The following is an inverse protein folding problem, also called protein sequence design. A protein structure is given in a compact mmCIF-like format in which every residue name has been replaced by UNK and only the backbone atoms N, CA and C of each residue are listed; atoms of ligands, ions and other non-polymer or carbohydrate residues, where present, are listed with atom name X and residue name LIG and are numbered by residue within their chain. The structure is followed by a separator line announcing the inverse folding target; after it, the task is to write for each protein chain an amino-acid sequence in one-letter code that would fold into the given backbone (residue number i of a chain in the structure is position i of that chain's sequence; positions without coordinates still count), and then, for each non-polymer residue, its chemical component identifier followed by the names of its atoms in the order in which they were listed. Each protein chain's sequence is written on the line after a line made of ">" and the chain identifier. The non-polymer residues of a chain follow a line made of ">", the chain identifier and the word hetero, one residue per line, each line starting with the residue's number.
data_IF_511870195705
#
_entry.id   IF_511870195705
#
_cell.length_a   1.000
_cell.length_b   1.000
_cell.length_c   1.000
_cell.angle_alpha   90.00
_cell.angle_beta   90.00
_cell.angle_gamma   90.00
#
_symmetry.space_group_name_H-M   'P 1'
#
loop_
_entity.id
_entity.type
_entity.pdbx_description
1 polymer ?
#
# COMPACT_ATOMS: atom_id res chain seq x y z
N UNK A 1 2.92 -2.95 -19.14
CA UNK A 1 2.27 -4.17 -18.75
C UNK A 1 1.47 -5.13 -19.36
N UNK A 2 1.44 -4.67 -20.76
CA UNK A 2 1.07 -5.42 -21.92
C UNK A 2 1.75 -6.50 -22.01
N UNK A 3 3.10 -6.96 -21.93
CA UNK A 3 4.13 -7.30 -22.72
C UNK A 3 4.23 -8.93 -21.80
N UNK A 4 4.02 -8.75 -20.87
CA UNK A 4 4.00 -9.98 -19.80
C UNK A 4 2.54 -10.45 -19.99
N UNK A 5 1.17 -9.77 -19.68
CA UNK A 5 0.60 -10.27 -19.70
C UNK A 5 0.23 -11.04 -21.16
N UNK A 6 0.58 -10.72 -21.96
CA UNK A 6 0.33 -11.17 -22.82
C UNK A 6 1.33 -12.03 -23.37
N UNK A 7 2.14 -12.55 -22.67
CA UNK A 7 3.24 -13.80 -22.76
C UNK A 7 2.19 -14.49 -21.75
N UNK A 8 1.93 -14.32 -20.65
CA UNK A 8 1.27 -15.00 -19.76
C UNK A 8 0.13 -14.40 -18.90
N UNK A 9 -0.89 -15.01 -19.41
CA UNK A 9 -1.87 -14.11 -17.82
C UNK A 9 -2.09 -14.11 -16.55
N UNK A 10 -1.53 -15.73 -16.40
CA UNK A 10 -1.09 -16.17 -14.71
C UNK A 10 -0.18 -15.91 -14.56
N UNK A 11 0.55 -15.15 -14.66
CA UNK A 11 1.48 -14.73 -14.01
C UNK A 11 1.06 -13.47 -12.52
N UNK A 12 1.36 -13.77 -11.80
CA UNK A 12 0.97 -12.63 -10.75
C UNK A 12 2.26 -11.59 -10.83
N UNK A 13 1.64 -10.22 -10.58
CA UNK A 13 2.47 -9.27 -10.38
C UNK A 13 2.53 -8.09 -9.60
N UNK A 14 3.71 -8.41 -9.02
CA UNK A 14 3.72 -7.07 -8.25
C UNK A 14 4.49 -6.16 -8.36
N UNK A 15 3.62 -4.66 -8.40
CA UNK A 15 4.31 -3.65 -9.28
C UNK A 15 4.60 -2.50 -7.70
N UNK A 16 5.07 -1.68 -8.37
CA UNK A 16 5.67 -0.35 -6.85
C UNK A 16 4.95 0.91 -7.51
N UNK A 17 4.90 1.57 -6.88
CA UNK A 17 3.95 3.05 -7.83
C UNK A 17 4.55 3.64 -6.33
N UNK A 18 4.65 5.33 -6.38
CA UNK A 18 5.41 6.27 -5.88
C UNK A 18 4.41 7.01 -5.88
N UNK A 19 3.42 7.51 -6.88
CA UNK A 19 2.72 8.29 -6.82
C UNK A 19 1.08 7.37 -6.67
N UNK A 20 0.03 7.97 -6.15
CA UNK A 20 -1.07 7.95 -5.71
C UNK A 20 -1.72 7.19 -7.09
N UNK A 21 -1.66 8.21 -8.00
CA UNK A 21 -2.32 8.24 -9.40
C UNK A 21 -1.46 6.78 -10.38
N UNK A 22 -0.29 6.47 -10.11
CA UNK A 22 0.50 5.74 -10.31
C UNK A 22 0.44 4.00 -10.04
N UNK A 23 -0.26 4.21 -8.52
CA UNK A 23 -0.77 2.98 -8.18
C UNK A 23 -2.53 2.99 -8.74
N UNK A 24 -3.34 3.66 -8.67
CA UNK A 24 -4.47 3.71 -9.35
C UNK A 24 -4.62 3.10 -10.57
N UNK A 25 -4.03 3.83 -11.80
CA UNK A 25 -3.58 2.78 -12.85
C UNK A 25 -2.97 1.35 -13.05
N UNK A 26 -1.82 1.09 -11.95
CA UNK A 26 -1.56 0.05 -12.31
C UNK A 26 -2.72 -1.21 -11.59
N UNK A 27 -3.01 -0.55 -10.60
CA UNK A 27 -4.78 -1.29 -9.96
C UNK A 27 -5.56 -1.64 -11.21
N UNK A 28 -6.26 -0.92 -12.15
CA UNK A 28 -6.96 -1.36 -13.30
C UNK A 28 -6.39 -2.62 -13.73
N UNK A 29 -4.73 -1.95 -14.62
CA UNK A 29 -3.97 -2.66 -15.50
C UNK A 29 -4.27 -4.49 -14.92
N UNK A 30 -4.65 -5.09 -13.89
CA UNK A 30 -4.99 -6.41 -13.65
C UNK A 30 -3.70 -6.83 -12.37
N UNK A 31 -2.61 -5.78 -11.95
CA UNK A 31 -1.58 -6.04 -11.48
C UNK A 31 -2.39 -6.91 -10.20
N UNK A 32 -1.78 -7.89 -9.55
CA UNK A 32 -2.12 -8.62 -8.47
C UNK A 32 -2.24 -8.07 -7.07
N UNK A 33 -1.06 -6.91 -6.69
CA UNK A 33 -0.58 -6.12 -6.18
C UNK A 33 -0.01 -4.91 -6.26
N UNK A 34 0.19 -3.67 -5.88
CA UNK A 34 0.37 -2.68 -5.91
C UNK A 34 1.10 -2.06 -4.80
N UNK A 35 2.93 -1.97 -4.44
CA UNK A 35 2.88 -1.83 -3.22
C UNK A 35 3.46 0.13 -3.07
N UNK A 36 2.94 0.84 -2.56
CA UNK A 36 3.65 1.77 -2.05
C UNK A 36 4.46 2.21 -1.18
N UNK A 37 6.14 2.25 -1.45
CA UNK A 37 7.07 2.19 -0.53
C UNK A 37 6.80 3.01 0.84
N UNK A 38 6.15 3.92 -0.04
CA UNK A 38 6.23 5.43 1.45
C UNK A 38 4.97 4.92 2.55
N UNK A 39 4.13 4.37 1.59
CA UNK A 39 3.12 3.85 3.17
C UNK A 39 3.51 2.99 3.63
N UNK A 40 4.48 1.60 3.32
CA UNK A 40 4.70 0.91 3.98
C UNK A 40 5.95 1.47 5.10
N UNK A 41 6.53 2.53 4.73
CA UNK A 41 7.33 2.96 5.58
C UNK A 41 6.75 3.95 6.59
N UNK A 42 5.71 4.34 6.09
CA UNK A 42 4.85 5.54 7.27
C UNK A 42 4.10 4.61 8.25
N UNK A 43 3.88 3.42 7.80
CA UNK A 43 3.25 2.52 8.58
C UNK A 43 4.47 1.61 9.91
N UNK A 44 5.69 1.78 8.90
CA UNK A 44 6.88 0.77 9.58
C UNK A 44 7.41 2.06 11.19
N UNK A 45 7.14 3.18 10.15
CA UNK A 45 7.62 4.10 11.64
C UNK A 45 6.77 4.52 12.65
N UNK A 46 5.49 4.48 12.14
CA UNK A 46 4.21 4.77 13.26
C UNK A 46 3.92 3.60 14.40
N UNK A 47 4.95 2.24 13.43
CA UNK A 47 4.61 0.94 14.72
C UNK A 47 6.22 1.41 15.55
N UNK A 48 7.39 1.66 15.19
CA UNK A 48 8.31 1.59 15.97
C UNK A 48 8.58 2.95 16.97
N UNK A 49 7.70 3.82 16.33
CA UNK A 49 7.81 5.35 17.27
C UNK A 49 6.54 4.85 18.12
N UNK A 50 5.48 4.05 18.25
CA UNK A 50 4.42 3.55 19.35
C UNK A 50 4.94 2.26 19.68
N UNK A 51 6.26 1.87 19.48
CA UNK A 51 6.65 0.55 20.03
C UNK A 51 7.74 1.22 21.79
N UNK A 52 8.38 2.34 20.82
CA UNK A 52 9.32 2.76 21.80
C UNK A 52 8.79 3.55 23.05
N UNK A 53 7.60 4.20 22.65
CA UNK A 53 6.48 4.89 24.15
C UNK A 53 6.03 3.64 24.87
N UNK A 54 6.20 2.49 23.74
CA UNK A 54 5.63 1.57 25.34
C UNK A 54 3.96 0.63 25.36
N UNK A 55 3.73 1.18 23.68
CA UNK A 55 2.28 0.92 23.55
C UNK A 55 2.14 -0.20 22.95
N UNK A 56 1.44 -1.17 23.72
CA UNK A 56 0.87 -2.89 23.54
C UNK A 56 0.77 -2.98 22.09
N UNK A 57 1.61 -4.05 21.69
CA UNK A 57 1.48 -4.19 20.49
C UNK A 57 0.16 -4.47 19.50
N UNK A 58 -1.00 -5.13 20.66
CA UNK A 58 -2.36 -5.11 19.67
C UNK A 58 -2.89 -3.52 19.02
N UNK A 59 -2.47 -3.10 20.14
CA UNK A 59 -2.94 -1.21 20.20
C UNK A 59 -1.90 -0.95 19.12
N UNK A 60 -0.88 -1.12 18.55
CA UNK A 60 -0.14 -0.78 17.47
C UNK A 60 -0.42 -1.60 15.87
N UNK A 61 -0.89 -2.59 16.30
CA UNK A 61 -1.42 -3.39 14.66
C UNK A 61 -3.06 -2.20 14.74
N UNK A 62 -3.54 -2.24 15.66
CA UNK A 62 -4.62 -1.15 15.28
C UNK A 62 -4.65 0.08 15.04
N UNK A 63 -3.21 1.12 14.94
CA UNK A 63 -3.16 2.39 14.53
C UNK A 63 -2.45 2.16 12.97
N UNK A 64 -2.03 1.15 12.86
CA UNK A 64 -1.44 1.11 11.41
C UNK A 64 -2.25 0.59 10.72
N UNK A 65 -3.52 -0.24 11.02
CA UNK A 65 -4.77 -0.38 9.86
C UNK A 65 -5.42 0.62 10.20
N UNK A 66 -5.63 1.51 10.83
CA UNK A 66 -6.67 2.86 10.69
C UNK A 66 -5.62 3.61 9.84
N UNK A 67 -4.44 4.45 10.16
CA UNK A 67 -3.44 4.86 8.71
C UNK A 67 -3.39 4.68 7.61
N UNK A 68 -3.58 3.26 7.21
CA UNK A 68 -3.85 2.11 5.77
C UNK A 68 -4.52 2.88 5.60
N UNK A 69 -5.99 2.48 6.34
CA UNK A 69 -7.43 2.89 5.85
C UNK A 69 -7.75 4.47 5.57
N UNK A 70 -7.00 4.97 6.52
CA UNK A 70 -7.13 6.68 6.21
C UNK A 70 -6.19 7.37 4.91
N UNK A 71 -5.17 6.94 4.51
CA UNK A 71 -4.37 6.93 3.71
C UNK A 71 -5.07 6.44 2.41
N UNK A 72 -6.50 5.34 2.32
CA UNK A 72 -6.73 4.60 1.14
C UNK A 72 -8.45 5.59 0.92
N UNK A 73 -9.17 6.03 1.99
CA UNK A 73 -10.07 6.72 2.07
C UNK A 73 -9.97 8.27 1.73
N UNK A 74 -8.70 8.76 1.77
CA UNK A 74 -8.43 10.24 1.42
C UNK A 74 -8.12 9.96 -0.25
N UNK A 75 -7.31 8.37 -1.15
CA UNK A 75 -7.00 8.83 -2.35
C UNK A 75 -8.95 8.71 -2.77
N UNK A 76 -9.52 7.83 -2.23
CA UNK A 76 -10.99 8.06 -2.87
C UNK A 76 -11.75 9.45 -3.01
N UNK A 77 -11.17 10.25 -1.98
CA UNK A 77 -11.99 11.64 -1.84
C UNK A 77 -10.99 12.90 -2.78
N UNK A 78 -9.89 12.43 -3.62
CA UNK A 78 -8.65 13.32 -4.38
C UNK A 78 -8.89 13.02 -5.88
N UNK A 79 -9.48 11.27 -5.57
CA UNK A 79 -9.60 11.15 -7.63
C UNK A 79 -10.77 11.86 -7.87
#
# INVERSE_FOLDING_TARGET
>A
MAHIHDLNPKVPILARAHESAEAERLATLGVTEVIQPEVETSATLIRDALAWFGVPKNRVLDYVEHDRLFIKAKRERES
#
